data_IF_826289609986
#
_entry.id   IF_826289609986
#
_cell.length_a   1.000
_cell.length_b   1.000
_cell.length_c   1.000
_cell.angle_alpha   90.00
_cell.angle_beta   90.00
_cell.angle_gamma   90.00
#
_symmetry.space_group_name_H-M   'P 1'
#
loop_
_entity.id
_entity.type
_entity.pdbx_description
1 polymer ?
#
# COMPACT_ATOMS: atom_id res chain seq x y z
N UNK A 1 21.86 20.46 36.72
CA UNK A 1 21.29 21.54 36.45
C UNK A 1 22.49 22.05 34.88
N UNK A 2 21.92 21.97 34.12
CA UNK A 2 22.71 22.38 32.77
C UNK A 2 22.15 23.91 32.47
N UNK A 3 22.79 24.87 31.99
CA UNK A 3 22.63 25.92 32.29
C UNK A 3 21.63 26.55 30.58
N UNK A 4 20.49 27.11 30.69
CA UNK A 4 19.74 27.52 29.76
C UNK A 4 20.06 28.19 29.05
N UNK A 5 21.42 28.87 29.00
CA UNK A 5 22.31 29.19 27.56
C UNK A 5 23.03 28.18 26.94
N UNK A 6 22.77 27.17 27.22
CA UNK A 6 23.52 26.22 26.20
C UNK A 6 22.86 25.33 25.15
N UNK A 7 21.10 25.26 25.46
CA UNK A 7 19.90 24.74 24.58
C UNK A 7 20.06 25.78 23.90
N UNK A 8 19.63 27.32 23.93
CA UNK A 8 19.76 28.20 23.63
C UNK A 8 20.89 28.28 22.24
N UNK A 9 21.54 28.17 22.53
CA UNK A 9 23.20 28.18 21.93
C UNK A 9 22.89 27.19 20.59
N UNK A 10 22.44 25.69 21.07
CA UNK A 10 22.17 24.88 19.92
C UNK A 10 20.83 25.27 19.29
N UNK A 11 19.99 25.53 19.81
CA UNK A 11 18.73 25.94 18.78
C UNK A 11 19.32 27.13 17.83
N UNK A 12 20.32 27.97 18.57
CA UNK A 12 20.52 28.81 17.40
C UNK A 12 21.17 28.98 16.10
N UNK A 13 22.37 27.79 16.68
CA UNK A 13 23.21 26.90 15.50
C UNK A 13 22.44 26.04 14.37
N UNK A 14 21.37 25.60 15.15
CA UNK A 14 20.36 24.76 14.40
C UNK A 14 19.67 25.65 13.39
N UNK A 15 19.26 26.55 13.87
CA UNK A 15 18.48 27.46 12.56
C UNK A 15 19.34 27.92 11.50
N UNK A 16 20.54 28.70 11.89
CA UNK A 16 21.60 29.41 11.00
C UNK A 16 21.95 28.03 10.48
N UNK A 17 22.24 26.93 10.46
CA UNK A 17 22.69 25.31 10.00
C UNK A 17 21.53 25.37 8.76
N UNK A 18 20.25 25.36 8.50
CA UNK A 18 19.05 25.11 8.46
C UNK A 18 19.22 26.20 7.16
N UNK A 19 19.10 27.49 7.71
CA UNK A 19 18.94 28.84 6.92
C UNK A 19 20.15 28.85 6.01
N UNK A 20 21.40 28.34 5.74
CA UNK A 20 22.70 27.92 5.76
C UNK A 20 21.91 27.40 4.24
N UNK A 21 21.92 25.83 4.60
CA UNK A 21 21.30 24.83 3.62
C UNK A 21 20.32 25.02 2.80
N UNK A 22 19.62 26.00 3.52
CA UNK A 22 18.21 26.51 2.17
C UNK A 22 19.00 27.37 1.00
N UNK A 23 19.62 28.31 1.43
CA UNK A 23 20.44 29.09 0.58
C UNK A 23 21.55 28.49 -0.21
N UNK A 24 22.60 27.70 0.10
CA UNK A 24 23.00 26.46 -0.38
C UNK A 24 22.26 25.77 -1.68
N UNK A 25 21.33 25.29 -0.90
CA UNK A 25 21.02 24.56 -2.07
C UNK A 25 19.87 25.39 -2.99
N UNK A 26 19.73 26.30 -2.56
CA UNK A 26 18.72 27.57 -3.82
C UNK A 26 19.65 27.91 -4.81
N UNK A 27 20.88 27.71 -4.38
CA UNK A 27 21.79 28.82 -5.17
C UNK A 27 22.85 27.76 -5.92
N UNK A 28 22.49 26.43 -5.78
CA UNK A 28 23.71 25.08 -6.67
C UNK A 28 22.58 24.54 -7.29
N UNK A 29 21.24 25.19 -7.76
CA UNK A 29 20.14 24.40 -8.61
C UNK A 29 20.08 22.54 -8.23
N UNK A 30 20.49 22.57 -7.80
CA UNK A 30 20.58 20.87 -6.99
C UNK A 30 19.20 20.35 -6.66
N UNK A 31 18.08 21.15 -6.92
CA UNK A 31 16.73 20.46 -6.92
C UNK A 31 16.03 21.07 -8.64
N UNK A 32 16.05 19.95 -9.51
CA UNK A 32 15.17 20.39 -10.37
C UNK A 32 13.78 21.23 -10.25
N UNK A 33 13.30 22.07 -10.74
CA UNK A 33 12.40 22.66 -10.91
C UNK A 33 11.10 21.86 -11.08
N UNK A 34 10.43 21.68 -10.14
CA UNK A 34 9.37 20.97 -10.62
C UNK A 34 8.05 21.83 -10.49
N UNK A 35 8.29 21.55 -12.46
CA UNK A 35 6.60 22.20 -12.71
C UNK A 35 5.24 21.81 -12.35
N UNK A 36 4.58 22.42 -11.16
CA UNK A 36 3.13 21.59 -10.83
C UNK A 36 2.36 21.64 -12.16
N UNK A 37 1.79 20.47 -12.16
CA UNK A 37 0.86 20.24 -13.00
C UNK A 37 -0.52 20.76 -12.46
N UNK A 38 -0.89 22.10 -12.92
CA UNK A 38 -2.27 22.93 -12.48
C UNK A 38 -3.51 22.26 -12.93
N UNK A 39 -3.91 21.23 -11.74
CA UNK A 39 -5.10 20.36 -12.05
C UNK A 39 -6.30 21.04 -11.57
N UNK A 40 -6.41 22.13 -11.53
CA UNK A 40 -7.12 23.09 -10.97
C UNK A 40 -6.63 24.81 -12.17
N UNK A 41 -7.35 24.92 -13.31
CA UNK A 41 -7.22 26.15 -13.99
C UNK A 41 -6.94 27.67 -14.06
N UNK A 42 -5.65 27.29 -13.57
CA UNK A 42 -4.77 28.44 -13.71
C UNK A 42 -4.33 28.68 -15.32
N UNK A 43 -4.68 29.54 -16.48
CA UNK A 43 -4.31 30.02 -17.74
C UNK A 43 -2.80 30.56 -17.70
N UNK A 44 -2.11 29.29 -17.90
CA UNK A 44 -0.93 29.58 -18.66
C UNK A 44 -1.05 28.97 -19.91
N UNK A 45 -1.15 29.57 -21.11
CA UNK A 45 -1.47 29.34 -22.45
C UNK A 45 0.00 28.61 -22.62
N UNK A 46 0.07 27.41 -22.85
CA UNK A 46 2.03 26.80 -23.82
C UNK A 46 1.73 27.25 -24.78
N UNK A 47 2.30 28.71 -25.50
CA UNK A 47 2.81 28.55 -26.65
C UNK A 47 3.62 27.95 -27.10
N UNK A 48 3.71 27.05 -27.53
CA UNK A 48 4.88 26.20 -28.26
C UNK A 48 4.38 24.55 -28.10
N UNK A 49 3.32 24.21 -28.36
CA UNK A 49 2.77 23.10 -29.01
C UNK A 49 2.78 22.58 -30.71
N UNK A 50 4.31 21.94 -30.86
CA UNK A 50 4.16 21.02 -32.26
C UNK A 50 2.68 20.25 -32.13
N UNK A 51 2.08 20.64 -33.54
CA UNK A 51 0.99 20.65 -33.92
C UNK A 51 1.28 18.91 -33.80
N UNK A 52 0.42 18.01 -33.35
CA UNK A 52 0.31 16.74 -32.76
C UNK A 52 -0.69 16.41 -34.13
N UNK A 53 0.13 15.53 -35.10
CA UNK A 53 -0.58 14.95 -36.15
C UNK A 53 -1.76 14.47 -35.55
N UNK A 54 -3.16 14.15 -35.45
CA UNK A 54 -3.92 13.47 -35.00
C UNK A 54 -3.95 11.86 -35.50
N UNK A 55 -3.48 11.37 -34.25
CA UNK A 55 -3.37 10.22 -34.49
C UNK A 55 -4.67 9.48 -35.32
N UNK A 56 -4.16 8.58 -36.53
CA UNK A 56 -5.89 7.35 -36.60
C UNK A 56 -6.32 7.63 -35.93
N UNK A 57 -7.66 7.74 -35.57
CA UNK A 57 -9.08 7.11 -35.36
C UNK A 57 -9.42 5.94 -35.82
N UNK A 58 -9.41 4.43 -35.00
CA UNK A 58 -9.58 3.34 -35.52
C UNK A 58 -11.17 3.43 -34.69
N UNK A 59 -12.16 3.17 -35.89
CA UNK A 59 -13.21 3.04 -35.93
C UNK A 59 -13.55 1.75 -35.60
N UNK A 60 -13.84 1.05 -34.19
CA UNK A 60 -13.81 0.67 -33.33
C UNK A 60 -16.11 -0.23 -33.80
N UNK A 61 -15.77 -1.97 -33.74
CA UNK A 61 -16.86 -1.75 -34.14
C UNK A 61 -18.15 -1.92 -33.01
N UNK A 62 -19.57 -1.85 -32.79
CA UNK A 62 -19.98 -2.24 -31.45
C UNK A 62 -20.04 -3.53 -31.37
N UNK A 63 -19.64 -3.62 -29.51
CA UNK A 63 -19.23 -5.09 -29.25
C UNK A 63 -20.79 -5.01 -28.13
N UNK A 64 -21.56 -4.26 -28.34
CA UNK A 64 -22.69 -4.90 -26.94
C UNK A 64 -23.20 -6.47 -27.79
N UNK A 65 -23.62 -6.50 -28.75
CA UNK A 65 -24.15 -7.97 -29.31
C UNK A 65 -23.04 -9.23 -28.64
N UNK A 66 -21.92 -8.79 -28.61
CA UNK A 66 -21.15 -9.83 -28.03
C UNK A 66 -21.10 -9.60 -26.59
N UNK A 67 -21.38 -8.96 -26.27
CA UNK A 67 -21.77 -8.77 -24.98
C UNK A 67 -23.00 -9.43 -24.14
N UNK A 68 -24.00 -9.23 -24.85
CA UNK A 68 -25.23 -9.49 -24.85
C UNK A 68 -25.34 -11.23 -24.16
N UNK A 69 -24.56 -12.07 -25.84
CA UNK A 69 -24.30 -13.19 -26.35
C UNK A 69 -23.63 -14.09 -25.07
N UNK A 70 -22.45 -13.49 -24.44
CA UNK A 70 -21.35 -13.68 -23.93
C UNK A 70 -21.86 -14.13 -21.92
N UNK A 71 -22.47 -12.69 -22.02
CA UNK A 71 -23.55 -12.23 -20.45
C UNK A 71 -23.78 -13.45 -19.56
N UNK A 72 -24.55 -14.81 -19.90
CA UNK A 72 -25.10 -15.68 -19.79
C UNK A 72 -24.31 -16.40 -18.76
N UNK A 73 -22.84 -16.55 -19.49
CA UNK A 73 -21.66 -17.60 -19.20
C UNK A 73 -20.84 -16.96 -18.24
N UNK A 74 -20.96 -15.29 -17.48
CA UNK A 74 -20.59 -14.91 -16.14
C UNK A 74 -21.04 -14.85 -15.07
N UNK A 75 -20.75 -15.22 -14.15
CA UNK A 75 -21.01 -15.26 -13.08
C UNK A 75 -20.33 -14.54 -11.81
N UNK A 76 -20.97 -14.16 -10.60
CA UNK A 76 -20.21 -13.68 -9.67
C UNK A 76 -19.61 -14.32 -8.28
N UNK A 77 -18.80 -14.90 -7.88
CA UNK A 77 -18.13 -15.93 -6.64
C UNK A 77 -17.93 -15.02 -5.66
N UNK A 78 -18.23 -15.53 -4.55
CA UNK A 78 -18.27 -15.45 -3.24
C UNK A 78 -17.30 -16.39 -2.45
N UNK A 79 -16.46 -16.03 -1.68
CA UNK A 79 -15.92 -17.49 -1.83
C UNK A 79 -15.67 -16.94 0.37
N UNK A 80 -15.26 -18.37 0.85
CA UNK A 80 -14.96 -17.76 2.49
C UNK A 80 -14.05 -19.10 2.93
N UNK A 81 -12.96 -18.32 3.54
CA UNK A 81 -12.08 -19.66 3.63
C UNK A 81 -11.60 -19.33 5.27
N UNK A 82 -11.50 -20.48 6.02
CA UNK A 82 -11.01 -20.69 7.48
C UNK A 82 -9.79 -20.92 7.35
N UNK A 83 -8.86 -19.73 7.98
CA UNK A 83 -7.97 -19.14 7.89
C UNK A 83 -7.02 -20.10 9.06
N UNK A 84 -6.49 -21.59 9.40
CA UNK A 84 -6.26 -21.58 10.65
C UNK A 84 -4.94 -20.77 11.05
N UNK A 85 -4.68 -20.49 12.28
CA UNK A 85 -3.48 -19.36 12.58
C UNK A 85 -2.23 -20.10 12.20
N UNK A 86 -1.70 -19.93 12.12
CA UNK A 86 0.25 -20.59 11.62
C UNK A 86 0.69 -21.47 12.15
N UNK A 87 1.86 -21.75 11.85
CA UNK A 87 2.30 -23.29 12.61
C UNK A 87 2.72 -23.00 13.58
N UNK A 88 2.66 -21.96 14.47
CA UNK A 88 3.61 -22.28 15.35
C UNK A 88 3.03 -22.45 16.44
N UNK A 89 2.97 -24.23 16.49
CA UNK A 89 2.22 -24.47 18.28
C UNK A 89 2.50 -23.73 19.08
N UNK A 90 2.00 -23.73 20.49
CA UNK A 90 2.47 -23.26 21.85
C UNK A 90 3.54 -23.82 22.01
N UNK A 91 4.38 -23.47 22.63
CA UNK A 91 5.79 -24.64 22.89
C UNK A 91 7.07 -25.05 21.83
N UNK A 92 7.17 -24.37 20.78
CA UNK A 92 8.32 -24.28 19.89
C UNK A 92 9.25 -23.29 20.10
N UNK A 93 10.60 -23.56 20.46
CA UNK A 93 11.69 -22.77 20.36
C UNK A 93 11.37 -22.06 19.21
N UNK A 94 11.18 -20.61 19.70
CA UNK A 94 11.15 -19.59 18.27
C UNK A 94 9.79 -19.48 17.92
N UNK A 95 8.48 -19.46 18.41
CA UNK A 95 7.15 -19.51 18.79
C UNK A 95 7.16 -17.82 19.23
N UNK A 96 6.05 -17.63 19.25
CA UNK A 96 5.75 -16.07 19.42
C UNK A 96 5.17 -16.20 20.72
N UNK A 97 6.26 -15.25 21.58
CA UNK A 97 6.27 -15.19 23.05
C UNK A 97 7.38 -16.43 23.66
N UNK A 98 8.32 -17.03 22.78
CA UNK A 98 9.08 -18.03 23.40
C UNK A 98 10.52 -17.28 23.14
N UNK A 99 11.79 -17.79 24.03
CA UNK A 99 12.62 -17.35 23.71
C UNK A 99 13.13 -17.01 22.62
N UNK A 100 13.50 -15.94 21.78
CA UNK A 100 14.10 -15.98 20.36
C UNK A 100 13.12 -15.73 19.29
N UNK A 101 11.62 -15.79 19.69
CA UNK A 101 10.99 -15.55 18.27
C UNK A 101 10.37 -14.01 19.10
N UNK A 102 9.05 -13.95 17.74
CA UNK A 102 8.74 -12.27 17.86
C UNK A 102 7.67 -12.21 19.12
N UNK A 103 7.96 -10.96 19.54
CA UNK A 103 7.20 -10.71 21.31
C UNK A 103 8.29 -11.27 22.11
N UNK A 104 9.16 -11.96 21.99
CA UNK A 104 9.81 -12.60 23.41
C UNK A 104 10.54 -11.58 24.35
N UNK A 105 11.17 -11.92 25.14
CA UNK A 105 11.76 -11.07 26.15
C UNK A 105 13.79 -10.75 25.35
N UNK A 106 13.78 -11.23 24.59
CA UNK A 106 15.45 -10.53 23.44
C UNK A 106 15.04 -10.13 21.90
N UNK A 107 13.58 -9.67 21.73
CA UNK A 107 13.39 -8.46 20.76
C UNK A 107 13.27 -7.25 20.90
N UNK A 108 13.77 -6.94 20.05
CA UNK A 108 14.16 -5.51 20.12
C UNK A 108 13.10 -4.34 20.11
N UNK A 109 11.92 -5.22 20.00
CA UNK A 109 10.34 -4.25 19.70
C UNK A 109 9.74 -4.10 20.68
N UNK A 110 10.40 -5.49 21.50
CA UNK A 110 9.29 -5.90 22.72
C UNK A 110 8.78 -4.55 23.91
N UNK A 111 10.23 -3.62 24.18
CA UNK A 111 9.67 -2.25 25.14
C UNK A 111 8.23 -1.82 24.67
N UNK A 112 8.53 -1.81 23.25
CA UNK A 112 7.78 -1.00 22.82
C UNK A 112 5.93 -1.19 22.10
N UNK A 113 6.03 -2.24 22.20
CA UNK A 113 4.86 -3.09 22.23
C UNK A 113 4.25 -3.90 23.12
N UNK A 114 5.24 -4.25 24.23
CA UNK A 114 4.54 -5.33 25.49
C UNK A 114 3.66 -4.50 26.16
N UNK A 115 3.89 -3.54 26.30
CA UNK A 115 2.81 -2.65 27.52
C UNK A 115 1.07 -2.53 26.84
N UNK A 116 1.44 -2.94 25.48
CA UNK A 116 0.22 -2.99 24.60
C UNK A 116 -0.77 -4.18 24.45
N UNK A 117 0.51 -5.15 24.65
CA UNK A 117 0.06 -6.97 24.36
C UNK A 117 0.01 -6.99 25.75
N UNK A 118 -0.14 -6.77 27.21
CA UNK A 118 -0.54 -6.63 28.44
C UNK A 118 -1.75 -6.47 28.66
N UNK A 119 -2.15 -5.13 28.37
CA UNK A 119 -3.56 -4.80 27.78
C UNK A 119 -4.54 -5.30 26.73
N UNK A 120 -4.30 -6.22 25.64
CA UNK A 120 -4.73 -6.60 24.75
C UNK A 120 -4.52 -7.67 24.69
N UNK A 121 -3.86 -8.52 25.32
CA UNK A 121 -3.19 -9.70 25.08
C UNK A 121 -2.50 -10.37 23.85
N UNK A 122 -1.76 -11.56 24.05
CA UNK A 122 -1.25 -11.90 22.83
C UNK A 122 -2.14 -12.09 21.84
N UNK A 123 -1.84 -11.74 20.87
CA UNK A 123 -2.90 -12.07 19.37
C UNK A 123 -2.94 -13.27 19.68
N UNK A 124 -3.97 -13.55 19.73
CA UNK A 124 -4.51 -15.17 19.58
C UNK A 124 -4.66 -15.19 17.83
N UNK A 125 -3.67 -16.50 17.66
CA UNK A 125 -3.87 -17.41 16.02
C UNK A 125 -4.93 -17.41 16.07
N UNK A 126 -6.15 -16.97 16.32
CA UNK A 126 -7.40 -17.40 16.69
C UNK A 126 -7.93 -17.75 14.62
N UNK A 127 -8.48 -18.78 14.20
CA UNK A 127 -8.89 -18.99 12.76
C UNK A 127 -9.91 -17.85 12.61
N UNK A 128 -9.15 -17.31 11.53
CA UNK A 128 -10.29 -16.75 10.93
C UNK A 128 -10.85 -16.62 9.52
N UNK A 129 -12.24 -15.78 9.34
CA UNK A 129 -12.56 -15.83 8.07
C UNK A 129 -12.39 -15.01 7.06
N UNK A 130 -11.38 -15.45 5.77
CA UNK A 130 -11.01 -15.00 4.68
C UNK A 130 -12.14 -14.93 3.78
N UNK A 131 -12.56 -13.74 3.19
CA UNK A 131 -13.74 -13.52 2.33
C UNK A 131 -12.88 -12.72 0.62
N UNK A 132 -13.26 -13.48 -0.20
CA UNK A 132 -13.15 -13.07 -1.68
C UNK A 132 -14.09 -13.09 -2.70
N UNK A 133 -14.23 -11.50 -3.17
CA UNK A 133 -15.59 -11.61 -4.18
C UNK A 133 -14.92 -11.05 -6.05
N UNK A 134 -15.10 -11.64 -6.42
CA UNK A 134 -14.70 -11.81 -8.06
C UNK A 134 -15.54 -12.38 -8.94
N UNK A 135 -15.90 -12.39 -10.30
CA UNK A 135 -16.21 -12.77 -11.24
C UNK A 135 -15.46 -13.93 -11.91
N UNK A 136 -16.18 -15.06 -12.45
CA UNK A 136 -15.68 -15.86 -13.08
C UNK A 136 -16.70 -16.39 -14.31
N UNK A 137 -16.94 -17.44 -15.29
CA UNK A 137 -16.88 -17.97 -16.73
C UNK A 137 -17.42 -19.40 -16.34
N UNK A 138 -18.48 -19.87 -16.59
CA UNK A 138 -18.73 -21.54 -16.68
C UNK A 138 -18.36 -21.65 -18.09
N UNK A 139 -17.30 -22.42 -18.14
CA UNK A 139 -16.58 -23.26 -19.25
C UNK A 139 -17.26 -24.37 -19.62
N UNK A 140 -18.32 -25.08 -19.43
CA UNK A 140 -18.48 -26.30 -19.78
C UNK A 140 -19.78 -26.14 -19.03
N UNK A 141 -21.14 -27.24 -19.86
CA UNK A 141 -21.98 -27.56 -19.76
C UNK A 141 -22.37 -28.08 -18.39
N UNK A 142 -21.02 -28.81 -17.44
CA UNK A 142 -21.08 -29.97 -16.48
C UNK A 142 -21.07 -28.66 -15.30
N UNK A 143 -21.15 -27.33 -16.05
CA UNK A 143 -21.09 -26.67 -14.52
C UNK A 143 -19.50 -26.40 -14.01
N UNK A 144 -18.88 -26.41 -14.68
CA UNK A 144 -17.44 -26.03 -14.47
C UNK A 144 -16.85 -24.08 -14.43
N UNK A 145 -16.10 -23.79 -13.53
CA UNK A 145 -16.46 -22.14 -13.22
C UNK A 145 -14.50 -22.01 -13.46
N UNK A 146 -14.00 -21.26 -14.72
CA UNK A 146 -12.81 -20.50 -14.32
C UNK A 146 -12.88 -19.38 -13.98
N UNK A 147 -11.67 -19.03 -12.98
CA UNK A 147 -11.77 -17.39 -12.22
C UNK A 147 -10.49 -17.40 -12.11
N UNK A 148 -9.95 -16.69 -11.36
CA UNK A 148 -8.55 -16.13 -10.65
C UNK A 148 -8.15 -17.16 -9.62
N UNK A 149 -6.89 -17.62 -9.35
CA UNK A 149 -6.61 -17.98 -7.97
C UNK A 149 -6.76 -17.66 -6.73
N UNK A 150 -6.46 -16.12 -6.72
CA UNK A 150 -7.09 -15.58 -5.60
C UNK A 150 -8.20 -15.25 -4.94
N UNK A 151 -9.34 -15.43 -6.51
CA UNK A 151 -10.75 -15.38 -5.79
C UNK A 151 -10.70 -16.31 -4.87
N UNK A 152 -10.36 -18.03 -4.84
CA UNK A 152 -10.16 -19.06 -4.40
C UNK A 152 -9.38 -19.77 -3.74
N UNK A 153 -8.05 -19.01 -3.00
CA UNK A 153 -7.30 -19.33 -2.21
C UNK A 153 -7.06 -18.04 -1.26
#
# INVERSE_FOLDING_TARGET
MTPRTGRLAMVAVALIGFAVGVVLSAGLDLFPRSEAISIFGGAEKPSGGSAATPAPSVNLPDFSPLAEHAAPSVVNISSTQEVKGGPFAPGEPGAPGAPGGPGGEDDPFHDFFGPFERFFGPPRHMPYKAKSLGSGFVIDPAGFILTNNHVVE
#
